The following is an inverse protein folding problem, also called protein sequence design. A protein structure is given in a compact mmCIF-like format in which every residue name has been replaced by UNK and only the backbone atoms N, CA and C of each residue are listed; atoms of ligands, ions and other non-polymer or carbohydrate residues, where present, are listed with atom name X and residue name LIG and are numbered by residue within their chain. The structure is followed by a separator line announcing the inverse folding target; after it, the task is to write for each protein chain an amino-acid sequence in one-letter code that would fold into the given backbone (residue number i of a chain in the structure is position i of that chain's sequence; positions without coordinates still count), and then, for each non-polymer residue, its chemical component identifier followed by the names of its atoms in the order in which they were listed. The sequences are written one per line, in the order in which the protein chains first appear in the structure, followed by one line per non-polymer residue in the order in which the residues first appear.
data_IF_590157335068
#
_entry.id   IF_590157335068
#
_cell.length_a   1.000
_cell.length_b   1.000
_cell.length_c   1.000
_cell.angle_alpha   90.00
_cell.angle_beta   90.00
_cell.angle_gamma   90.00
#
_symmetry.space_group_name_H-M   'P 1'
#
loop_
_entity.id
_entity.type
_entity.pdbx_description
1 polymer ?
#
# COMPACT_ATOMS: atom_id res chain seq x y z
N UNK A 1 7.36 14.15 -19.87
CA UNK A 1 8.19 13.02 -19.14
C UNK A 1 6.38 13.31 -17.68
N UNK A 2 5.99 11.89 -17.77
CA UNK A 2 4.77 11.87 -16.19
C UNK A 2 5.13 12.03 -14.72
N UNK A 3 4.29 13.05 -14.62
CA UNK A 3 5.02 13.44 -12.90
C UNK A 3 3.38 12.78 -11.99
N UNK A 4 3.50 12.79 -10.55
CA UNK A 4 2.82 12.52 -9.86
C UNK A 4 2.42 13.43 -9.15
N UNK A 5 1.74 14.32 -8.50
CA UNK A 5 1.32 15.27 -7.83
C UNK A 5 1.21 14.47 -7.03
N UNK A 6 1.59 15.42 -5.30
CA UNK A 6 1.29 15.18 -3.93
C UNK A 6 -0.51 15.20 -3.81
N UNK A 7 -0.94 13.98 -3.17
CA UNK A 7 -1.90 14.23 -2.44
C UNK A 7 -2.43 13.11 -1.33
N UNK A 8 -3.14 13.93 -0.47
CA UNK A 8 -3.51 13.31 0.84
C UNK A 8 -5.20 11.84 0.63
N UNK A 9 -5.51 12.26 -0.71
CA UNK A 9 -6.63 11.48 -1.25
C UNK A 9 -6.69 10.04 -2.11
N UNK A 10 -5.34 9.73 -2.45
CA UNK A 10 -5.02 8.40 -3.67
C UNK A 10 -3.50 8.18 -3.22
N UNK A 11 -3.69 6.80 -3.33
CA UNK A 11 -2.20 6.49 -2.41
C UNK A 11 -2.40 4.90 -2.31
N UNK A 12 -1.59 4.02 -2.44
CA UNK A 12 -1.28 2.22 -1.96
C UNK A 12 -2.35 2.21 -0.53
N UNK A 13 -2.99 1.24 -0.77
CA UNK A 13 -3.99 1.14 0.17
C UNK A 13 -3.54 -0.18 1.52
N UNK A 14 -3.56 0.20 2.38
CA UNK A 14 -3.08 -0.82 3.70
C UNK A 14 -4.31 -0.81 4.37
N UNK A 15 -4.42 -2.14 4.93
CA UNK A 15 -5.55 -2.80 5.79
C UNK A 15 -4.83 -2.41 7.78
N UNK A 16 -5.37 -1.53 8.67
CA UNK A 16 -4.33 -1.58 9.73
C UNK A 16 -4.96 -2.46 11.20
N UNK A 17 -6.34 -2.97 10.36
CA UNK A 17 -7.24 -3.89 11.48
C UNK A 17 -7.85 -5.80 10.62
N UNK A 18 -7.91 -6.13 11.19
CA UNK A 18 -8.16 -7.37 10.46
C UNK A 18 -9.98 -7.26 10.13
N UNK A 19 -11.07 -6.34 10.24
CA UNK A 19 -12.00 -6.11 9.71
C UNK A 19 -11.58 -5.29 8.19
N UNK A 20 -10.70 -4.13 8.25
CA UNK A 20 -10.92 -4.06 6.64
C UNK A 20 -9.77 -4.80 5.98
N UNK A 21 -8.94 -5.71 6.75
CA UNK A 21 -8.06 -6.73 6.04
C UNK A 21 -9.05 -7.45 5.34
N UNK A 22 -10.39 -8.20 6.27
CA UNK A 22 -11.17 -9.18 5.45
C UNK A 22 -11.71 -8.55 4.35
N UNK A 23 -12.72 -7.24 4.31
CA UNK A 23 -13.13 -6.02 3.34
C UNK A 23 -12.16 -5.88 2.75
N UNK A 24 -11.14 -6.16 1.95
CA UNK A 24 -9.99 -5.43 1.14
C UNK A 24 -10.10 -6.81 0.71
N UNK A 25 -9.89 -8.16 1.18
CA UNK A 25 -9.51 -9.70 0.86
C UNK A 25 -10.61 -9.99 -0.03
N UNK A 26 -12.08 -9.96 0.51
CA UNK A 26 -12.99 -9.98 -0.30
C UNK A 26 -13.79 -9.55 -1.23
N UNK A 27 -12.83 -8.20 -1.51
CA UNK A 27 -13.31 -7.15 -3.02
C UNK A 27 -12.44 -7.89 -3.63
N UNK A 28 -10.82 -8.60 -3.29
CA UNK A 28 -9.89 -9.34 -4.65
C UNK A 28 -10.01 -10.65 -4.77
N UNK A 29 -10.99 -10.82 -4.25
CA UNK A 29 -11.63 -12.76 -4.69
C UNK A 29 -12.41 -12.56 -5.32
N UNK A 30 -13.15 -11.58 -6.51
CA UNK A 30 -13.75 -11.79 -7.93
C UNK A 30 -12.70 -11.52 -9.02
N UNK A 31 -11.85 -11.51 -8.54
CA UNK A 31 -10.16 -11.54 -9.62
C UNK A 31 -9.14 -12.57 -9.03
N UNK A 32 -9.21 -12.73 -8.66
CA UNK A 32 -7.84 -13.64 -7.90
C UNK A 32 -8.24 -14.83 -6.89
N UNK A 33 -7.83 -15.76 -7.22
CA UNK A 33 -8.20 -17.21 -6.57
C UNK A 33 -7.90 -16.97 -5.27
N UNK A 34 -6.35 -16.53 -5.26
CA UNK A 34 -5.51 -16.57 -4.24
C UNK A 34 -4.62 -14.96 -4.09
N UNK A 35 -3.91 -14.63 -2.84
CA UNK A 35 -3.21 -13.40 -2.76
C UNK A 35 -2.30 -13.47 -2.07
N UNK A 36 -1.20 -12.72 -1.74
CA UNK A 36 0.28 -13.01 -1.46
C UNK A 36 -0.06 -11.73 -0.43
N UNK A 37 0.17 -12.03 1.34
CA UNK A 37 -0.47 -10.79 2.18
C UNK A 37 1.08 -10.66 2.63
N UNK A 38 1.24 -9.02 2.63
CA UNK A 38 2.64 -8.15 2.88
C UNK A 38 2.24 -7.27 3.80
N UNK A 39 2.90 -7.47 5.14
CA UNK A 39 2.93 -6.50 6.38
C UNK A 39 3.73 -5.72 6.34
N UNK A 40 3.77 -4.55 7.08
CA UNK A 40 4.82 -3.27 7.39
C UNK A 40 5.12 -2.75 8.13
N UNK A 41 6.42 -2.63 8.92
CA UNK A 41 6.45 -1.87 10.43
C UNK A 41 6.68 -0.13 9.42
N UNK A 42 5.99 0.32 10.03
CA UNK A 42 5.30 1.72 9.94
C UNK A 42 6.44 2.82 10.04
N UNK A 43 7.49 2.54 11.34
CA UNK A 43 8.60 2.70 11.44
C UNK A 43 9.88 2.67 11.03
N UNK A 44 9.69 1.87 10.08
CA UNK A 44 10.49 1.19 8.66
C UNK A 44 10.06 2.05 7.83
N UNK A 45 9.53 2.74 7.14
CA UNK A 45 8.74 3.57 6.12
C UNK A 45 9.63 4.93 6.19
N UNK A 46 10.32 5.19 6.82
CA UNK A 46 11.01 6.58 5.89
C UNK A 46 11.50 6.17 5.01
N UNK A 47 10.94 7.30 3.55
CA UNK A 47 11.59 7.24 1.91
C UNK A 47 11.14 8.59 1.88
N UNK A 48 11.98 9.60 1.26
CA UNK A 48 11.45 10.95 1.46
C UNK A 48 10.47 10.83 0.04
N UNK A 49 9.44 12.18 0.44
CA UNK A 49 8.53 11.87 -0.80
C UNK A 49 7.54 11.38 -0.85
N UNK A 50 7.39 10.21 0.04
CA UNK A 50 6.27 9.13 0.50
C UNK A 50 5.77 9.29 2.05
N UNK A 51 4.80 9.02 2.50
CA UNK A 51 3.98 9.10 3.75
C UNK A 51 2.72 8.09 3.88
N UNK A 52 3.12 7.42 4.85
CA UNK A 52 1.61 6.60 5.64
C UNK A 52 0.65 7.62 6.05
N UNK A 53 -0.50 7.92 5.53
CA UNK A 53 -1.29 8.39 6.00
C UNK A 53 -2.57 7.77 6.67
N UNK A 54 -3.43 8.12 7.99
CA UNK A 54 -4.39 7.18 8.72
C UNK A 54 -5.50 7.95 8.38
N UNK A 55 -6.23 7.75 6.77
CA UNK A 55 -7.08 8.56 6.50
C UNK A 55 -8.31 7.91 6.88
N UNK A 56 -8.48 7.27 7.29
CA UNK A 56 -10.00 5.88 7.61
C UNK A 56 -9.66 5.35 8.57
N UNK A 57 -10.88 5.04 9.69
CA UNK A 57 -10.92 4.06 10.77
C UNK A 57 -10.32 2.42 9.69
N UNK A 58 -9.24 1.81 10.56
CA UNK A 58 -8.96 0.51 9.84
C UNK A 58 -7.77 0.77 8.23
N UNK A 59 -7.65 1.63 8.22
CA UNK A 59 -7.37 2.37 6.69
C UNK A 59 -5.85 3.01 6.75
N UNK A 60 -5.06 2.44 5.97
CA UNK A 60 -3.82 4.02 5.71
C UNK A 60 -3.49 3.87 4.13
N UNK A 61 -2.66 5.08 3.76
CA UNK A 61 -2.68 4.70 2.35
C UNK A 61 -1.29 5.36 2.67
N UNK A 62 -0.69 4.36 1.68
CA UNK A 62 1.12 5.42 1.24
C UNK A 62 0.72 6.15 -0.10
N UNK A 63 0.75 7.70 0.37
CA UNK A 63 1.03 8.68 -0.78
C UNK A 63 2.06 9.54 -0.75
N UNK A 64 2.44 10.26 -1.94
CA UNK A 64 3.11 11.10 -2.07
C UNK A 64 3.04 12.41 -1.79
N UNK A 65 3.92 12.97 -1.20
CA UNK A 65 3.51 13.98 -0.20
C UNK A 65 4.59 15.36 -0.84
N UNK A 66 5.33 15.22 -2.06
CA UNK A 66 6.17 16.02 -2.84
C UNK A 66 5.91 16.08 -4.44
N UNK A 67 5.66 16.17 -5.30
CA UNK A 67 6.01 16.09 -6.85
C UNK A 67 6.80 15.38 -7.13
N UNK A 68 6.76 14.33 -7.74
CA UNK A 68 7.44 13.58 -8.07
C UNK A 68 7.61 12.65 -9.37
N UNK A 69 8.62 12.58 -10.06
CA UNK A 69 8.84 12.07 -11.62
C UNK A 69 8.29 10.90 -11.55
N UNK A 70 7.54 10.13 -12.37
CA UNK A 70 6.91 8.62 -12.17
C UNK A 70 8.36 7.61 -12.21
N UNK A 71 9.36 7.72 -12.50
CA UNK A 71 11.01 6.87 -12.53
C UNK A 71 10.89 6.82 -11.18
N UNK A 72 11.10 8.12 -10.56
CA UNK A 72 11.86 8.33 -9.39
C UNK A 72 10.45 7.80 -7.94
N UNK A 73 9.25 7.35 -8.56
CA UNK A 73 8.45 7.06 -8.15
C UNK A 73 8.93 5.64 -8.16
N UNK A 74 8.81 5.48 -8.87
CA UNK A 74 9.28 3.99 -8.91
C UNK A 74 9.97 3.07 -7.98
N UNK A 75 11.55 3.87 -8.04
CA UNK A 75 12.59 3.29 -7.36
C UNK A 75 12.63 3.48 -6.32
N UNK A 76 11.32 4.85 -5.42
CA UNK A 76 11.45 4.52 -4.21
C UNK A 76 10.02 4.00 -3.54
N UNK A 77 9.30 3.51 -4.34
CA UNK A 77 8.28 1.97 -4.32
C UNK A 77 8.70 0.95 -4.27
N UNK A 78 10.11 0.65 -5.61
CA UNK A 78 11.04 -0.61 -4.78
C UNK A 78 11.80 -0.57 -3.70
N UNK A 79 11.88 0.67 -3.15
CA UNK A 79 12.54 0.54 -1.36
C UNK A 79 11.38 0.15 -0.80
N UNK A 80 10.28 0.75 -0.70
CA UNK A 80 8.88 0.13 -0.46
C UNK A 80 9.00 -1.34 -0.26
N UNK A 81 8.73 -1.53 -1.30
CA UNK A 81 8.45 -3.20 -1.64
C UNK A 81 9.65 -4.28 -0.97
N UNK A 82 10.48 -3.48 -0.42
CA UNK A 82 11.94 -4.41 -0.21
C UNK A 82 11.74 -4.56 1.33
N UNK A 83 11.08 -3.59 2.02
CA UNK A 83 10.47 -3.47 3.21
C UNK A 83 9.50 -4.15 4.07
N UNK A 84 8.21 -4.73 2.96
CA UNK A 84 7.18 -5.47 3.36
C UNK A 84 7.94 -6.96 3.59
N UNK A 85 7.41 -7.00 4.58
CA UNK A 85 7.10 -8.72 4.48
C UNK A 85 6.11 -9.72 4.26
N UNK A 86 6.82 -10.28 3.11
CA UNK A 86 5.40 -11.46 3.18
C UNK A 86 5.33 -12.46 3.78
N UNK A 87 4.22 -12.08 4.97
CA UNK A 87 3.47 -12.59 5.66
C UNK A 87 2.61 -14.19 5.69
N UNK A 88 2.76 -14.36 4.39
CA UNK A 88 1.53 -15.67 4.39
C UNK A 88 0.57 -15.35 2.35
N UNK A 89 0.44 -16.59 2.44
CA UNK A 89 -0.75 -16.54 1.27
C UNK A 89 -1.88 -16.61 1.67
N UNK A 90 -2.89 -16.44 1.14
CA UNK A 90 -4.38 -16.73 1.55
C UNK A 90 -5.21 -17.04 0.22
N UNK A 91 -6.27 -18.35 0.04
CA UNK A 91 -7.23 -18.72 -0.90
C UNK A 91 -8.13 -17.49 -0.70
N UNK A 92 -9.00 -16.98 -2.16
CA UNK A 92 -9.66 -16.19 -1.41
C UNK A 92 -11.05 -16.77 -2.70
N UNK A 93 -11.10 -17.80 -1.88
CA UNK A 93 -12.60 -18.38 -2.99
C UNK A 93 -13.77 -17.38 -3.01
N UNK A 94 -14.79 -17.38 -3.74
CA UNK A 94 -15.64 -16.61 -3.86
C UNK A 94 -16.88 -16.71 -2.75
#
# INVERSE_FOLDING_TARGET
MKYVEASSEVGLSFATNMKKFKKLIKSKARFHPEVDIYAIDETMLMVDGLRIVHDRLGHASLTVTKRTSVPELIKKLEIVARKLEKIGRMRVAP
#
